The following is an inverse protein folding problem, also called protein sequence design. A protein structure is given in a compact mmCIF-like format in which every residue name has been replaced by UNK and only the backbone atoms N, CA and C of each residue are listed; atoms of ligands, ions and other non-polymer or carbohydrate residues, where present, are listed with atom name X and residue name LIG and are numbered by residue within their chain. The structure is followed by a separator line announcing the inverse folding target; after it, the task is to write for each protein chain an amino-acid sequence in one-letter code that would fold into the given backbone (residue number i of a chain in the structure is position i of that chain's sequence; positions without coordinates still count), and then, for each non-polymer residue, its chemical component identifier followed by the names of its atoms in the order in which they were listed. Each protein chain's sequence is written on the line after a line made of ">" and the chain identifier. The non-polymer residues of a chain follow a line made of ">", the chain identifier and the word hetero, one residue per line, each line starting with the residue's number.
data_IF_127512505629
#
_entry.id   IF_127512505629
#
_cell.length_a   1.000
_cell.length_b   1.000
_cell.length_c   1.000
_cell.angle_alpha   90.00
_cell.angle_beta   90.00
_cell.angle_gamma   90.00
#
_symmetry.space_group_name_H-M   'P 1'
#
loop_
_entity.id
_entity.type
_entity.pdbx_description
1 polymer ?
#
# COMPACT_ATOMS: atom_id res chain seq x y z
N UNK A 1 0.11 -17.96 -3.36
CA UNK A 1 0.07 -16.66 -1.82
C UNK A 1 -1.01 -15.87 -1.99
N UNK A 2 -1.28 -15.14 -3.25
CA UNK A 2 -2.13 -14.11 -3.44
C UNK A 2 -3.59 -14.61 -3.46
N UNK A 3 -4.00 -16.03 -3.72
CA UNK A 3 -5.35 -16.79 -3.85
C UNK A 3 -5.50 -16.85 -2.17
N UNK A 4 -4.77 -17.26 -1.30
CA UNK A 4 -4.91 -17.04 -0.19
C UNK A 4 -5.41 -16.06 0.54
N UNK A 5 -4.71 -14.74 0.44
CA UNK A 5 -4.40 -13.36 0.80
C UNK A 5 -6.45 -12.67 0.41
N UNK A 6 -6.59 -13.48 -0.79
CA UNK A 6 -7.99 -12.80 -1.53
C UNK A 6 -9.28 -13.73 -1.06
N UNK A 7 -8.81 -15.36 -0.39
CA UNK A 7 -9.80 -15.37 0.12
C UNK A 7 -9.85 -15.45 2.15
N UNK A 8 -8.78 -14.73 2.36
CA UNK A 8 -9.29 -14.07 3.76
C UNK A 8 -10.01 -12.75 3.36
N UNK A 9 -9.60 -12.02 2.43
CA UNK A 9 -10.50 -11.24 2.45
C UNK A 9 -11.82 -11.63 1.81
N UNK A 10 -12.31 -12.42 1.23
CA UNK A 10 -13.55 -12.73 0.64
C UNK A 10 -14.18 -13.29 2.13
N UNK A 11 -13.63 -13.68 3.04
CA UNK A 11 -14.33 -14.20 4.39
C UNK A 11 -14.42 -12.83 5.80
N UNK A 12 -14.48 -11.84 5.13
CA UNK A 12 -14.59 -10.75 5.83
C UNK A 12 -13.24 -9.97 6.83
N UNK A 13 -12.27 -10.69 6.28
CA UNK A 13 -10.69 -10.24 6.80
C UNK A 13 -9.97 -9.44 6.15
N UNK A 14 -10.17 -7.93 6.77
CA UNK A 14 -9.76 -7.10 6.34
C UNK A 14 -8.98 -6.01 7.43
N UNK A 15 -8.17 -5.82 7.02
CA UNK A 15 -7.12 -4.88 7.80
C UNK A 15 -5.83 -4.10 7.02
N UNK A 16 -5.19 -3.84 7.84
CA UNK A 16 -3.68 -2.78 7.02
C UNK A 16 -2.78 -4.07 6.69
N UNK A 17 -2.38 -5.01 7.24
CA UNK A 17 -1.09 -5.75 6.89
C UNK A 17 -2.07 -6.82 5.56
N UNK A 18 -3.11 -7.20 6.02
CA UNK A 18 -3.35 -7.76 4.77
C UNK A 18 -3.33 -7.36 3.48
N UNK A 19 -4.01 -6.19 3.31
CA UNK A 19 -4.13 -5.13 2.34
C UNK A 19 -2.63 -5.25 1.81
N UNK A 20 -1.69 -5.05 2.66
CA UNK A 20 -0.28 -4.72 2.30
C UNK A 20 0.22 -6.05 1.75
N UNK A 21 0.08 -6.82 2.27
CA UNK A 21 0.65 -8.65 1.58
C UNK A 21 -0.31 -8.32 -0.13
N UNK A 22 -1.47 -7.93 -0.21
CA UNK A 22 -2.10 -8.25 -1.52
C UNK A 22 -1.53 -7.36 -2.38
N UNK A 23 -1.27 -5.78 -1.58
CA UNK A 23 -0.76 -5.14 -2.46
C UNK A 23 0.53 -5.39 -3.31
N UNK A 24 1.50 -5.86 -2.47
CA UNK A 24 2.82 -6.26 -2.61
C UNK A 24 2.53 -7.28 -3.69
N UNK A 25 1.78 -8.39 -3.60
CA UNK A 25 1.82 -9.54 -4.34
C UNK A 25 0.98 -9.17 -5.69
N UNK A 26 0.19 -8.33 -5.54
CA UNK A 26 -0.23 -7.46 -7.10
C UNK A 26 1.29 -6.91 -7.86
N UNK A 27 1.94 -5.95 -6.77
CA UNK A 27 2.73 -5.23 -7.30
C UNK A 27 3.93 -6.09 -8.29
N UNK A 28 4.10 -7.30 -7.30
CA UNK A 28 5.82 -8.16 -7.86
C UNK A 28 4.75 -8.58 -9.41
N UNK A 29 3.29 -9.14 -9.03
CA UNK A 29 2.83 -9.71 -10.55
C UNK A 29 2.58 -8.58 -11.44
N UNK A 30 2.63 -7.25 -11.43
CA UNK A 30 3.12 -6.23 -12.29
C UNK A 30 1.76 -5.98 -12.82
N UNK A 31 0.74 -6.27 -11.50
CA UNK A 31 -0.91 -6.08 -11.72
C UNK A 31 -1.07 -4.53 -10.83
N UNK A 32 -0.21 -3.46 -11.37
CA UNK A 32 0.08 -2.08 -10.87
C UNK A 32 -1.51 -1.20 -10.28
N UNK A 33 -2.53 -1.28 -11.18
CA UNK A 33 -3.55 -0.76 -10.58
C UNK A 33 -4.52 -1.23 -9.49
N UNK A 34 -4.21 -2.71 -9.29
CA UNK A 34 -4.97 -3.38 -8.36
C UNK A 34 -3.76 -3.67 -6.72
N UNK A 35 -2.61 -3.10 -7.29
CA UNK A 35 -1.70 -3.11 -6.14
C UNK A 35 -2.13 -1.60 -5.56
N UNK A 36 -2.06 -0.66 -6.38
CA UNK A 36 -2.66 0.79 -5.89
C UNK A 36 -3.97 0.51 -4.78
N UNK A 37 -4.87 -0.18 -5.40
CA UNK A 37 -6.52 -0.07 -4.93
C UNK A 37 -5.91 -0.67 -3.36
N UNK A 38 -5.17 -1.88 -3.02
CA UNK A 38 -4.95 -2.72 -1.95
C UNK A 38 -4.45 -1.61 -0.83
N UNK A 39 -3.14 -1.26 -1.45
CA UNK A 39 -1.93 -0.12 -0.79
C UNK A 39 -2.91 0.64 -0.26
N UNK A 40 -3.35 1.78 -0.73
CA UNK A 40 -4.80 2.86 -0.93
C UNK A 40 -5.32 2.50 0.46
N UNK A 41 -6.47 1.03 0.42
CA UNK A 41 -6.97 0.36 1.94
C UNK A 41 -5.34 0.41 2.42
N UNK A 42 -5.02 0.29 2.37
CA UNK A 42 -3.96 -0.35 3.91
C UNK A 42 -3.60 0.53 4.47
N UNK A 43 -3.01 2.29 3.47
CA UNK A 43 -3.09 3.37 4.65
C UNK A 43 -4.08 4.26 5.12
N UNK A 44 -5.57 3.78 4.52
CA UNK A 44 -6.66 4.27 5.21
C UNK A 44 -6.81 3.97 6.83
N UNK A 45 -6.72 2.04 6.46
CA UNK A 45 -6.74 1.85 7.94
C UNK A 45 -5.45 2.26 8.76
N UNK A 46 -3.88 2.41 8.19
CA UNK A 46 -3.38 2.63 9.08
C UNK A 46 -2.42 3.54 8.28
N UNK A 47 -2.58 5.20 8.44
CA UNK A 47 -1.44 5.96 7.94
C UNK A 47 -0.05 5.89 8.18
N UNK A 48 0.30 5.76 9.45
CA UNK A 48 1.69 5.69 9.56
C UNK A 48 2.29 4.19 9.28
N UNK A 49 1.86 3.60 8.55
CA UNK A 49 2.66 2.62 7.65
C UNK A 49 3.39 3.34 6.44
N UNK A 50 4.51 3.33 6.69
CA UNK A 50 5.72 3.97 5.98
C UNK A 50 5.64 3.24 4.71
N UNK A 51 5.98 2.15 4.91
CA UNK A 51 6.22 0.78 3.62
C UNK A 51 5.40 1.08 2.61
N UNK A 52 4.09 0.97 3.26
CA UNK A 52 2.70 1.01 2.73
C UNK A 52 2.88 2.40 1.43
N UNK A 53 3.33 3.52 1.82
CA UNK A 53 2.85 4.50 1.16
C UNK A 53 3.84 4.65 0.14
N UNK A 54 5.53 3.79 0.40
CA UNK A 54 6.14 3.86 -0.64
C UNK A 54 6.06 2.86 -1.48
N UNK A 55 5.00 1.65 -1.35
CA UNK A 55 4.29 1.09 -2.58
C UNK A 55 3.47 1.79 -3.40
N UNK A 56 2.76 2.48 -2.63
CA UNK A 56 1.60 2.80 -3.38
C UNK A 56 2.24 3.98 -4.36
N UNK A 57 3.52 4.60 -4.12
CA UNK A 57 3.88 5.53 -4.76
C UNK A 57 4.50 5.20 -5.86
N UNK A 58 5.07 3.85 -5.58
CA UNK A 58 5.76 2.62 -7.01
C UNK A 58 4.75 2.23 -7.57
N UNK A 59 3.46 1.77 -7.37
CA UNK A 59 2.14 1.48 -7.91
C UNK A 59 1.57 2.58 -8.85
N UNK A 60 1.66 4.01 -8.40
CA UNK A 60 0.71 5.16 -9.17
C UNK A 60 2.00 5.33 -10.10
N UNK A 61 3.07 5.26 -10.05
CA UNK A 61 4.24 5.19 -11.19
C UNK A 61 3.87 5.04 -12.49
N UNK A 62 4.41 3.06 -11.65
CA UNK A 62 3.98 2.41 -13.29
C UNK A 62 2.63 2.51 -13.46
N UNK A 63 1.81 2.73 -12.98
CA UNK A 63 0.43 3.41 -13.60
C UNK A 63 0.15 4.66 -14.41
N UNK A 64 1.25 5.41 -14.30
CA UNK A 64 1.85 6.58 -15.27
C UNK A 64 0.58 7.73 -14.53
N UNK A 65 0.29 7.52 -13.39
CA UNK A 65 0.14 8.73 -12.48
C UNK A 65 1.10 9.15 -11.25
N UNK A 66 2.09 9.82 -12.15
CA UNK A 66 3.03 10.70 -11.54
C UNK A 66 2.49 11.50 -10.26
N UNK A 67 1.41 12.40 -9.92
CA UNK A 67 1.07 13.12 -9.00
C UNK A 67 0.72 12.62 -8.09
N UNK A 68 0.42 11.40 -8.00
CA UNK A 68 -0.62 10.54 -7.13
C UNK A 68 1.11 9.38 -6.09
N UNK A 69 1.47 9.44 -7.14
CA UNK A 69 3.02 9.00 -6.62
C UNK A 69 3.88 9.43 -5.68
N UNK A 70 3.81 11.03 -6.30
CA UNK A 70 4.60 12.03 -5.42
C UNK A 70 3.67 12.34 -4.42
N UNK A 71 2.59 12.50 -4.27
CA UNK A 71 1.72 12.70 -3.11
C UNK A 71 1.48 11.04 -2.04
N UNK A 72 1.61 10.03 -2.78
CA UNK A 72 1.97 8.71 -1.37
C UNK A 72 3.24 8.91 -0.92
N UNK A 73 4.34 9.22 -1.84
CA UNK A 73 5.73 9.12 -1.31
C UNK A 73 6.26 10.37 -0.13
N UNK A 74 5.65 11.56 -0.14
CA UNK A 74 5.49 12.87 0.79
C UNK A 74 5.08 12.37 2.25
N UNK A 75 3.55 11.65 1.64
CA UNK A 75 2.79 10.56 2.98
C UNK A 75 3.79 9.72 3.39
N UNK A 76 3.94 9.36 2.40
CA UNK A 76 5.55 7.87 3.52
C UNK A 76 6.46 8.75 3.95
N UNK A 77 6.80 9.49 3.30
CA UNK A 77 8.09 10.52 4.80
C UNK A 77 7.81 11.01 5.62
N UNK A 78 6.59 11.59 5.41
CA UNK A 78 5.94 12.86 7.08
C UNK A 78 5.77 11.15 8.15
N UNK A 79 4.62 10.21 7.34
CA UNK A 79 4.98 8.81 8.14
C UNK A 79 6.03 8.34 8.81
N UNK A 80 6.88 8.05 8.48
CA UNK A 80 8.44 7.78 8.34
C UNK A 80 8.95 8.44 9.24
N UNK A 81 9.25 9.94 9.19
CA UNK A 81 9.21 11.01 10.33
C UNK A 81 8.81 10.94 11.80
N UNK A 82 7.68 11.02 11.40
CA UNK A 82 6.67 11.10 12.61
C UNK A 82 7.03 9.75 13.62
N UNK A 83 7.12 8.78 13.20
CA UNK A 83 7.48 7.56 13.87
C UNK A 83 9.11 7.76 14.22
N UNK A 84 10.12 8.26 13.92
CA UNK A 84 11.33 8.63 13.95
C UNK A 84 11.28 9.28 15.38
N UNK A 85 10.16 10.70 15.31
CA UNK A 85 10.41 11.38 16.58
C UNK A 85 10.16 10.82 17.71
N UNK A 86 9.21 9.86 17.54
CA UNK A 86 8.70 9.03 18.94
C UNK A 86 10.16 8.50 19.80
N UNK A 87 11.34 8.27 18.37
CA UNK A 87 11.99 7.77 19.66
C UNK A 87 13.56 8.68 20.26
#
# INVERSE_FOLDING_TARGET
>A
MLESLEKMLAKGMDNALLRFGLGKGYLDAGKHAKAAEHLQRCVEFDPKYSAAWKLLGKAWLASGDNAKARQAWERGIQAAVGQGDKQ
#
